data_IF_672301072426
#
_entry.id   IF_672301072426
#
_cell.length_a   1.000
_cell.length_b   1.000
_cell.length_c   1.000
_cell.angle_alpha   90.00
_cell.angle_beta   90.00
_cell.angle_gamma   90.00
#
_symmetry.space_group_name_H-M   'P 1'
#
loop_
_entity.id
_entity.type
_entity.pdbx_description
1 polymer ?
#
# COMPACT_ATOMS: atom_id res chain seq x y z
N UNK A 1 2.11 -27.76 14.15
CA UNK A 1 2.36 -26.95 14.61
C UNK A 1 2.39 -25.90 13.31
N UNK A 2 1.20 -25.43 12.90
CA UNK A 2 0.89 -24.37 11.57
C UNK A 2 2.09 -23.80 12.07
N UNK A 3 2.95 -23.04 11.01
CA UNK A 3 4.04 -22.09 11.10
C UNK A 3 3.48 -20.58 11.29
N UNK A 4 3.75 -20.04 12.34
CA UNK A 4 2.91 -18.55 12.11
C UNK A 4 4.15 -17.85 11.53
N UNK A 5 3.29 -16.57 10.73
CA UNK A 5 4.04 -16.09 9.65
C UNK A 5 4.63 -14.88 10.45
N UNK A 6 5.80 -14.85 11.16
CA UNK A 6 6.22 -13.88 11.82
C UNK A 6 6.90 -12.66 10.76
N UNK A 7 7.70 -13.10 9.68
CA UNK A 7 8.47 -12.23 9.51
C UNK A 7 7.46 -10.88 8.43
N UNK A 8 6.24 -11.56 7.77
CA UNK A 8 4.96 -10.57 7.53
C UNK A 8 4.71 -9.78 8.00
N UNK A 9 4.44 -10.48 9.60
CA UNK A 9 2.94 -9.72 10.57
C UNK A 9 4.41 -8.32 10.73
N UNK A 10 5.13 -9.09 11.51
CA UNK A 10 5.87 -8.61 12.80
C UNK A 10 7.17 -7.55 11.96
N UNK A 11 6.90 -6.46 12.00
CA UNK A 11 7.95 -5.10 12.00
C UNK A 11 9.26 -6.08 13.10
N UNK A 12 10.55 -5.85 12.26
CA UNK A 12 11.60 -5.85 12.91
C UNK A 12 12.03 -5.31 14.18
N UNK A 13 11.62 -3.80 14.44
CA UNK A 13 12.01 -3.13 15.37
C UNK A 13 10.80 -3.46 16.29
N UNK A 14 9.68 -4.37 16.04
CA UNK A 14 8.40 -4.87 17.36
C UNK A 14 8.48 -6.21 17.86
N UNK A 15 9.48 -7.17 17.22
CA UNK A 15 9.81 -8.36 17.42
C UNK A 15 9.89 -8.83 19.02
N UNK A 16 10.84 -7.75 19.65
CA UNK A 16 11.16 -8.41 21.28
C UNK A 16 9.50 -7.99 22.09
N UNK A 17 8.56 -7.35 21.37
CA UNK A 17 7.50 -6.77 22.10
C UNK A 17 6.56 -8.04 21.52
N UNK A 18 6.42 -8.99 21.21
CA UNK A 18 5.57 -9.77 20.39
C UNK A 18 6.26 -11.09 20.71
N UNK A 19 7.38 -11.26 20.95
CA UNK A 19 8.24 -12.65 21.16
C UNK A 19 9.10 -12.87 22.52
N UNK A 20 8.95 -13.89 23.32
CA UNK A 20 9.71 -13.66 24.50
C UNK A 20 10.52 -14.34 24.74
N UNK A 21 11.62 -14.42 25.07
CA UNK A 21 13.69 -15.07 25.40
C UNK A 21 12.83 -16.33 24.60
N UNK A 22 12.03 -17.13 25.28
CA UNK A 22 11.69 -18.59 24.92
C UNK A 22 10.62 -18.80 23.66
N UNK A 23 10.53 -17.62 22.69
CA UNK A 23 9.88 -18.12 21.28
C UNK A 23 8.60 -18.24 21.37
N UNK A 24 8.05 -17.67 22.78
CA UNK A 24 6.60 -17.73 22.77
C UNK A 24 5.89 -16.21 22.02
N UNK A 25 4.59 -16.52 21.17
CA UNK A 25 3.86 -15.57 20.72
C UNK A 25 3.05 -14.70 21.79
N UNK A 26 3.23 -13.66 22.09
CA UNK A 26 2.22 -12.80 22.58
C UNK A 26 1.09 -12.77 21.72
N UNK A 27 -0.04 -13.51 21.68
CA UNK A 27 -1.27 -13.55 20.60
C UNK A 27 -1.56 -12.14 20.52
N UNK A 28 -1.80 -11.24 21.53
CA UNK A 28 -2.60 -9.87 21.57
C UNK A 28 -1.82 -9.06 20.91
N UNK A 29 -0.63 -9.21 21.39
CA UNK A 29 0.41 -8.23 20.50
C UNK A 29 0.64 -8.50 19.06
N UNK A 30 0.33 -9.76 18.70
CA UNK A 30 0.34 -10.80 17.44
C UNK A 30 -1.01 -9.99 16.57
N UNK A 31 -1.97 -10.07 17.16
CA UNK A 31 -3.30 -10.09 16.46
C UNK A 31 -3.44 -8.13 16.43
N UNK A 32 -2.96 -7.28 17.07
CA UNK A 32 -2.66 -5.91 16.91
C UNK A 32 -1.83 -5.81 15.81
N UNK A 33 -0.68 -6.40 15.30
CA UNK A 33 0.09 -6.11 14.32
C UNK A 33 -0.16 -6.45 13.23
N UNK A 34 -1.20 -8.07 13.06
CA UNK A 34 -1.95 -8.71 12.19
C UNK A 34 -2.55 -7.41 11.52
N UNK A 35 -3.84 -6.87 12.40
CA UNK A 35 -4.78 -5.78 12.33
C UNK A 35 -4.09 -4.35 11.80
N UNK A 36 -2.97 -4.13 12.28
CA UNK A 36 -2.29 -2.92 11.67
C UNK A 36 -1.79 -3.16 10.49
N UNK A 37 -1.73 -4.42 9.96
CA UNK A 37 -0.18 -4.53 9.16
C UNK A 37 -1.55 -4.37 7.95
N UNK A 38 -3.04 -5.25 7.76
CA UNK A 38 -4.35 -5.39 6.83
C UNK A 38 -4.46 -4.21 6.65
N UNK A 39 -4.87 -3.12 7.89
CA UNK A 39 -5.51 -1.69 7.83
C UNK A 39 -4.57 -1.25 6.33
N UNK A 40 -2.79 -1.23 6.92
CA UNK A 40 -2.01 -0.05 5.84
C UNK A 40 -2.33 -0.92 4.33
N UNK A 41 -2.46 -2.17 4.22
CA UNK A 41 -2.46 -2.89 3.17
C UNK A 41 -3.73 -2.59 2.57
N UNK A 42 -4.78 -2.84 2.84
CA UNK A 42 -6.56 -2.29 2.68
C UNK A 42 -6.14 -0.83 2.15
N UNK A 43 -5.67 0.14 2.81
CA UNK A 43 -5.24 1.73 2.58
C UNK A 43 -4.73 2.42 1.36
N UNK A 44 -3.98 0.84 0.99
CA UNK A 44 -3.06 1.15 -0.23
C UNK A 44 -3.57 0.15 -0.85
N UNK A 45 -4.80 -0.50 -1.17
CA UNK A 45 -5.52 -1.19 -1.82
C UNK A 45 -4.25 -2.47 -2.51
N UNK A 46 -3.42 -2.96 -1.72
CA UNK A 46 -2.85 -3.78 -1.77
C UNK A 46 -3.25 -5.29 -1.74
N UNK A 47 -4.57 -5.35 -1.10
CA UNK A 47 -5.21 -5.96 -0.54
C UNK A 47 -6.48 -4.93 -0.27
N UNK A 48 -7.98 -5.58 -1.34
CA UNK A 48 -9.01 -5.11 -1.54
C UNK A 48 -10.20 -6.27 -1.37
N UNK A 49 -10.91 -5.65 -0.90
CA UNK A 49 -12.41 -5.94 -0.65
C UNK A 49 -13.59 -6.22 -1.44
N UNK A 50 -13.68 -7.43 -2.28
CA UNK A 50 -14.87 -7.00 -3.02
C UNK A 50 -16.22 -7.04 -2.54
N UNK A 51 -16.65 -6.00 -3.43
CA UNK A 51 -18.30 -4.91 -3.10
C UNK A 51 -17.81 -3.89 -2.24
N UNK A 52 -16.76 -3.52 -1.62
CA UNK A 52 -16.42 -1.87 -1.32
C UNK A 52 -16.49 -1.24 -2.56
N UNK A 53 -16.62 0.04 -2.12
CA UNK A 53 -16.61 1.32 -2.78
C UNK A 53 -14.95 2.35 -2.89
N UNK A 54 -14.47 2.22 -1.77
CA UNK A 54 -13.16 2.73 -1.52
C UNK A 54 -12.31 1.70 -1.14
N UNK A 55 -12.45 0.42 -0.76
CA UNK A 55 -11.26 -0.42 -1.05
C UNK A 55 -11.73 -1.38 -2.14
N UNK A 56 -12.09 -1.09 -3.09
CA UNK A 56 -12.29 -2.00 -4.55
C UNK A 56 -10.78 -2.31 -5.04
N UNK A 57 -11.05 -3.08 -5.82
CA UNK A 57 -9.86 -3.48 -6.65
C UNK A 57 -9.39 -2.20 -7.72
N UNK A 58 -8.09 -1.72 -7.32
CA UNK A 58 -7.51 -0.72 -8.02
C UNK A 58 -7.65 -0.52 -9.30
N UNK A 59 -7.76 -1.83 -9.89
CA UNK A 59 -8.63 -1.98 -11.87
C UNK A 59 -9.37 -1.34 -12.19
N UNK A 60 -10.54 -1.59 -10.90
CA UNK A 60 -11.87 -1.25 -11.25
C UNK A 60 -11.93 0.81 -10.93
N UNK A 61 -10.99 1.34 -10.67
CA UNK A 61 -10.77 2.74 -10.60
C UNK A 61 -10.27 3.79 -11.93
N UNK A 62 -9.89 2.93 -12.79
CA UNK A 62 -10.05 3.42 -14.14
C UNK A 62 -11.24 3.16 -15.51
N UNK A 63 -11.40 4.29 -15.98
CA UNK A 63 -12.74 3.83 -16.83
C UNK A 63 -12.74 2.21 -17.69
N UNK A 64 -13.33 1.65 -18.01
CA UNK A 64 -12.85 0.31 -18.68
C UNK A 64 -12.51 0.47 -20.26
N UNK A 65 -12.94 2.01 -21.03
CA UNK A 65 -11.73 2.43 -22.15
C UNK A 65 -10.38 2.88 -22.15
N UNK A 66 -9.82 2.59 -20.73
CA UNK A 66 -8.87 3.70 -20.37
C UNK A 66 -7.54 3.55 -21.35
N UNK A 67 -7.42 2.13 -21.26
CA UNK A 67 -6.09 1.43 -22.45
C UNK A 67 -6.60 2.06 -23.67
N UNK A 68 -7.18 1.95 -24.55
CA UNK A 68 -8.35 2.55 -25.58
C UNK A 68 -8.13 4.55 -25.82
N UNK A 69 -8.45 4.87 -24.70
CA UNK A 69 -8.76 6.45 -24.70
C UNK A 69 -7.73 6.87 -23.92
N UNK A 70 -6.10 6.18 -23.47
CA UNK A 70 -5.68 7.20 -22.65
C UNK A 70 -5.20 8.45 -22.78
N UNK A 71 -4.69 8.52 -23.97
CA UNK A 71 -4.30 9.47 -24.83
C UNK A 71 -5.07 11.19 -24.59
N UNK A 72 -6.60 10.93 -24.88
CA UNK A 72 -7.67 11.59 -24.76
C UNK A 72 -7.51 11.66 -22.92
N UNK A 73 -7.92 11.43 -22.06
CA UNK A 73 -7.64 11.20 -20.91
C UNK A 73 -6.44 12.03 -20.45
N UNK A 74 -5.31 11.80 -20.52
CA UNK A 74 -3.91 12.48 -20.54
C UNK A 74 -4.30 14.46 -20.54
N UNK A 75 -4.65 14.35 -21.93
CA UNK A 75 -4.76 15.44 -22.63
C UNK A 75 -6.09 16.36 -21.70
N UNK A 76 -7.26 15.90 -21.19
CA UNK A 76 -8.14 16.21 -20.93
C UNK A 76 -7.67 16.61 -19.07
N UNK A 77 -6.29 15.74 -18.69
CA UNK A 77 -5.69 16.22 -17.63
C UNK A 77 -5.37 18.04 -17.72
N UNK A 78 -5.06 17.94 -18.81
CA UNK A 78 -4.44 19.68 -18.67
C UNK A 78 -3.17 19.86 -17.80
N UNK A 79 -2.56 18.91 -17.36
CA UNK A 79 -1.31 18.44 -16.42
C UNK A 79 0.12 18.56 -17.27
N UNK A 80 1.17 19.19 -16.92
CA UNK A 80 2.78 19.22 -17.56
C UNK A 80 3.20 17.66 -17.83
N UNK A 81 3.92 17.53 -18.66
CA UNK A 81 4.34 16.23 -18.72
C UNK A 81 5.45 16.22 -17.71
N UNK A 82 5.30 14.45 -17.02
CA UNK A 82 5.77 14.48 -15.80
C UNK A 82 7.45 14.17 -15.98
N UNK A 83 8.14 14.43 -16.63
CA UNK A 83 9.56 14.54 -16.76
C UNK A 83 9.78 15.94 -16.73
N UNK A 84 9.34 16.59 -18.05
CA UNK A 84 9.33 18.36 -17.15
C UNK A 84 9.04 18.82 -15.88
N UNK A 85 7.94 18.47 -15.31
CA UNK A 85 7.59 18.33 -13.77
C UNK A 85 8.25 18.11 -13.09
N UNK A 86 8.93 17.06 -12.75
CA UNK A 86 9.89 16.58 -11.89
C UNK A 86 11.05 17.18 -12.10
N UNK A 87 11.86 17.18 -13.45
CA UNK A 87 12.81 18.26 -13.68
C UNK A 87 12.91 19.63 -12.71
N UNK A 88 11.71 20.22 -13.11
CA UNK A 88 11.49 22.04 -12.63
C UNK A 88 11.86 21.50 -10.93
N UNK A 89 11.30 20.83 -10.56
CA UNK A 89 10.89 20.49 -9.12
C UNK A 89 12.62 20.32 -8.42
N UNK A 90 13.33 19.04 -9.33
CA UNK A 90 14.57 18.82 -8.56
C UNK A 90 15.68 20.48 -9.03
N UNK A 91 15.42 20.66 -9.90
CA UNK A 91 16.11 22.45 -9.88
C UNK A 91 15.77 23.08 -9.05
N UNK A 92 14.54 23.59 -8.49
CA UNK A 92 14.11 24.07 -7.27
C UNK A 92 14.66 23.70 -6.31
N UNK A 93 14.74 22.61 -5.76
CA UNK A 93 15.40 21.81 -4.74
C UNK A 93 17.18 22.09 -4.47
N UNK A 94 17.77 21.87 -5.53
CA UNK A 94 19.08 22.12 -5.52
C UNK A 94 19.64 23.21 -5.65
N UNK A 95 19.09 24.54 -5.33
CA UNK A 95 19.13 25.68 -4.72
C UNK A 95 18.74 25.88 -3.51
#
# INVERSE_FOLDING_TARGET
>A
MEDVPIDAVIPARGRSSVIDDDGRVNRISYELCVLTQLRDRIRSKEIWVVGADRYRNPDDDLPKDFEIRRDAYYTGLNLPDARAFTASIRQALEH
#
